data_IF_966056503291
#
_entry.id   IF_966056503291
#
_cell.length_a   1.000
_cell.length_b   1.000
_cell.length_c   1.000
_cell.angle_alpha   90.00
_cell.angle_beta   90.00
_cell.angle_gamma   90.00
#
_symmetry.space_group_name_H-M   'P 1'
#
loop_
_entity.id
_entity.type
_entity.pdbx_description
1 polymer ?
#
# COMPACT_ATOMS: atom_id res chain seq x y z
N UNK A 1 37.60 -0.43 32.99
CA UNK A 1 36.24 0.24 32.52
C UNK A 1 35.13 -0.07 32.27
N UNK A 2 34.02 0.33 32.67
CA UNK A 2 32.45 -0.23 32.10
C UNK A 2 32.11 0.46 31.15
N UNK A 3 32.39 0.10 30.23
CA UNK A 3 31.64 0.79 28.84
C UNK A 3 30.52 0.56 29.00
N UNK A 4 29.49 1.56 28.40
CA UNK A 4 28.27 1.63 29.04
C UNK A 4 27.43 0.99 27.94
N UNK A 5 26.98 0.00 28.74
CA UNK A 5 25.75 -0.89 27.95
C UNK A 5 24.37 -0.07 26.99
N UNK A 6 24.05 1.05 27.80
CA UNK A 6 23.20 2.13 28.07
C UNK A 6 23.23 2.68 26.44
N UNK A 7 24.70 2.77 25.62
CA UNK A 7 24.95 3.76 24.61
C UNK A 7 24.39 2.49 23.46
N UNK A 8 24.81 0.96 23.83
CA UNK A 8 24.28 0.39 22.73
C UNK A 8 23.04 -0.28 22.24
N UNK A 9 22.07 -0.20 23.78
CA UNK A 9 20.41 0.11 23.20
C UNK A 9 20.09 0.63 22.24
N UNK A 10 20.76 1.96 22.70
CA UNK A 10 19.97 3.34 22.35
C UNK A 10 20.80 2.86 20.58
N UNK A 11 21.33 2.63 20.08
CA UNK A 11 21.82 2.25 18.60
C UNK A 11 21.40 1.59 18.35
N UNK A 12 20.61 0.14 18.52
CA UNK A 12 20.31 -0.64 18.02
C UNK A 12 18.46 -0.23 17.58
N UNK A 13 18.03 0.66 19.02
CA UNK A 13 16.59 0.65 18.88
C UNK A 13 16.68 1.53 17.55
N UNK A 14 17.58 2.41 17.47
CA UNK A 14 17.40 3.94 16.61
C UNK A 14 17.27 3.28 14.59
N UNK A 15 18.37 2.25 14.85
CA UNK A 15 18.63 1.11 13.22
C UNK A 15 17.44 0.41 13.24
N UNK A 16 16.69 0.04 14.25
CA UNK A 16 16.03 -0.74 13.97
C UNK A 16 14.59 0.12 13.05
N UNK A 17 14.43 1.13 14.51
CA UNK A 17 13.63 1.65 13.60
C UNK A 17 13.83 3.28 12.65
N UNK A 18 15.06 3.16 12.59
CA UNK A 18 15.13 3.73 10.90
C UNK A 18 15.14 2.95 9.57
N UNK A 19 15.13 1.51 9.84
CA UNK A 19 15.08 0.61 8.61
C UNK A 19 13.29 0.36 8.66
N UNK A 20 12.62 0.44 9.90
CA UNK A 20 10.98 0.49 9.75
C UNK A 20 10.38 1.59 9.54
N UNK A 21 10.98 2.47 9.30
CA UNK A 21 10.46 4.32 8.87
C UNK A 21 11.21 4.02 7.56
N UNK A 22 12.19 3.36 7.02
CA UNK A 22 12.49 3.24 5.44
C UNK A 22 11.62 2.79 4.68
N UNK A 23 10.98 1.33 5.14
CA UNK A 23 10.55 0.43 4.16
C UNK A 23 9.07 0.73 4.51
N UNK A 24 8.59 2.02 5.84
CA UNK A 24 7.20 2.67 5.57
C UNK A 24 6.81 3.48 4.63
N UNK A 25 7.99 4.60 4.41
CA UNK A 25 7.61 5.40 3.28
C UNK A 25 8.11 4.74 1.89
N UNK A 26 8.66 3.80 1.66
CA UNK A 26 8.78 3.21 0.43
C UNK A 26 7.88 2.32 -0.19
N UNK A 27 6.77 2.42 1.20
CA UNK A 27 5.85 1.25 0.59
C UNK A 27 4.58 2.57 0.03
N UNK A 28 4.82 3.70 0.41
CA UNK A 28 3.48 4.25 0.21
C UNK A 28 4.03 5.16 -1.13
N UNK A 29 5.54 5.36 -1.83
CA UNK A 29 5.62 5.84 -3.26
C UNK A 29 5.03 4.86 -4.16
N UNK A 30 5.16 3.81 -3.98
CA UNK A 30 4.90 2.41 -4.72
C UNK A 30 3.01 2.27 -4.87
N UNK A 31 2.26 2.69 -3.65
CA UNK A 31 1.11 2.88 -3.57
C UNK A 31 0.11 3.69 -4.69
N UNK A 32 1.20 4.87 -4.29
CA UNK A 32 0.62 6.00 -5.62
C UNK A 32 0.82 6.01 -6.72
N UNK A 33 2.03 5.29 -7.60
CA UNK A 33 2.15 4.88 -8.43
C UNK A 33 1.11 4.04 -8.96
N UNK A 34 1.00 2.76 -8.13
CA UNK A 34 0.11 1.91 -8.25
C UNK A 34 -1.86 2.12 -8.74
N UNK A 35 -1.90 3.49 -7.67
CA UNK A 35 -3.53 3.85 -7.85
C UNK A 35 -3.75 4.98 -8.45
N UNK A 36 -2.38 5.34 -8.91
CA UNK A 36 -2.78 6.32 -10.18
C UNK A 36 -2.64 5.71 -11.96
N UNK A 37 -1.79 4.78 -11.62
CA UNK A 37 -1.68 3.39 -12.86
C UNK A 37 -3.43 2.91 -13.26
N UNK A 38 -3.99 2.43 -11.82
CA UNK A 38 -5.01 2.11 -11.95
C UNK A 38 -6.19 3.05 -12.38
N UNK A 39 -6.67 4.33 -11.79
CA UNK A 39 -7.35 5.42 -12.27
C UNK A 39 -7.10 5.42 -13.63
N UNK A 40 -5.79 5.93 -14.03
CA UNK A 40 -5.52 5.96 -15.85
C UNK A 40 -5.71 5.16 -16.59
N UNK A 41 -5.54 3.63 -16.00
CA UNK A 41 -6.44 2.35 -16.63
C UNK A 41 -7.88 2.51 -16.54
N UNK A 42 -8.93 3.12 -15.93
CA UNK A 42 -10.82 3.34 -15.65
C UNK A 42 -10.72 4.30 -16.73
N UNK A 43 -10.28 5.59 -16.23
CA UNK A 43 -10.38 6.59 -17.40
C UNK A 43 -10.26 6.15 -18.82
N UNK A 44 -8.55 5.32 -19.48
CA UNK A 44 -9.04 5.12 -20.48
C UNK A 44 -9.78 3.76 -21.19
N UNK A 45 -10.65 3.17 -19.92
CA UNK A 45 -11.66 2.29 -20.42
C UNK A 45 -13.17 3.15 -20.39
N UNK A 46 -13.41 3.81 -19.75
CA UNK A 46 -14.04 5.12 -20.21
C UNK A 46 -14.36 5.79 -21.22
N UNK A 47 -13.09 6.63 -21.64
CA UNK A 47 -13.24 7.08 -22.58
C UNK A 47 -13.33 6.32 -23.73
N UNK A 48 -12.73 5.04 -24.12
CA UNK A 48 -12.59 4.17 -25.45
C UNK A 48 -14.70 3.67 -25.62
N UNK A 49 -15.28 3.49 -24.29
CA UNK A 49 -16.20 3.30 -24.25
C UNK A 49 -17.33 4.28 -25.28
N UNK A 50 -17.13 5.38 -24.38
CA UNK A 50 -17.78 6.77 -24.75
C UNK A 50 -17.21 6.75 -26.63
N UNK A 51 -15.72 7.02 -26.88
CA UNK A 51 -15.64 6.59 -28.50
C UNK A 51 -16.52 5.83 -29.04
N UNK A 52 -17.18 4.78 -28.70
CA UNK A 52 -17.23 3.60 -29.60
C UNK A 52 -18.95 3.48 -29.37
N UNK A 53 -19.49 4.59 -28.67
CA UNK A 53 -20.60 4.87 -28.51
C UNK A 53 -21.15 6.16 -29.21
N UNK A 54 -20.17 7.04 -29.34
CA UNK A 54 -20.53 8.05 -30.57
C UNK A 54 -20.24 7.83 -31.71
N UNK A 55 -19.56 6.92 -32.37
CA UNK A 55 -19.06 6.48 -33.37
C UNK A 55 -20.56 5.49 -33.74
N UNK A 56 -20.76 4.60 -33.00
CA UNK A 56 -22.23 4.01 -33.47
C UNK A 56 -23.23 4.97 -33.76
N UNK A 57 -23.37 6.16 -32.77
CA UNK A 57 -24.60 7.30 -33.32
C UNK A 57 -24.23 7.75 -34.56
N UNK A 58 -22.92 8.38 -34.96
CA UNK A 58 -22.61 8.78 -35.92
C UNK A 58 -22.97 8.10 -37.02
N UNK A 59 -22.77 6.44 -37.21
CA UNK A 59 -23.56 5.47 -38.03
C UNK A 59 -24.38 5.47 -38.50
N UNK A 60 -25.53 5.83 -37.39
CA UNK A 60 -26.65 5.69 -37.51
C UNK A 60 -27.33 6.81 -38.46
N UNK A 61 -26.76 7.85 -37.48
CA UNK A 61 -27.14 9.28 -37.99
C UNK A 61 -26.74 9.03 -39.74
N UNK A 62 -25.53 8.80 -40.48
CA UNK A 62 -25.11 8.30 -41.27
C UNK A 62 -26.15 7.24 -42.62
N UNK A 63 -26.79 6.36 -41.76
CA UNK A 63 -27.85 5.85 -42.42
C UNK A 63 -29.13 6.36 -42.68
N UNK A 64 -29.12 7.38 -41.82
CA UNK A 64 -30.82 7.74 -42.00
C UNK A 64 -30.75 8.36 -42.78
N UNK A 65 -31.82 8.78 -43.72
CA UNK A 65 -32.41 9.29 -44.95
C UNK A 65 -32.32 10.61 -45.18
N UNK A 66 -32.71 11.32 -43.84
CA UNK A 66 -32.65 12.90 -43.39
C UNK A 66 -32.08 13.49 -42.41
N UNK A 67 -30.83 13.07 -42.55
CA UNK A 67 -29.66 13.63 -41.64
C UNK A 67 -29.14 14.99 -41.93
N UNK A 68 -29.41 16.20 -41.50
CA UNK A 68 -28.56 17.55 -42.07
C UNK A 68 -27.25 16.71 -41.82
N UNK A 69 -26.34 17.20 -43.06
CA UNK A 69 -24.98 16.94 -43.35
C UNK A 69 -24.14 17.79 -42.12
N UNK A 70 -24.90 18.94 -41.79
CA UNK A 70 -24.07 19.92 -40.97
C UNK A 70 -24.40 19.12 -39.27
N UNK A 71 -25.25 18.10 -39.25
CA UNK A 71 -25.04 17.27 -37.94
C UNK A 71 -23.99 16.57 -38.01
N UNK A 72 -23.59 15.80 -39.42
CA UNK A 72 -23.10 14.74 -39.34
C UNK A 72 -21.60 15.58 -39.27
N UNK A 73 -21.31 16.70 -39.81
CA UNK A 73 -19.99 17.34 -39.48
C UNK A 73 -19.76 17.69 -37.84
N UNK A 74 -20.68 17.85 -37.35
CA UNK A 74 -20.23 18.71 -35.76
C UNK A 74 -19.95 16.75 -35.13
N UNK A 75 -20.85 15.93 -35.08
CA UNK A 75 -20.55 14.60 -35.26
C UNK A 75 -19.38 14.05 -35.15
N UNK A 76 -18.82 13.97 -36.36
CA UNK A 76 -17.65 14.03 -37.03
C UNK A 76 -16.19 14.62 -36.08
N UNK A 77 -16.47 16.26 -35.87
CA UNK A 77 -15.78 17.09 -34.88
C UNK A 77 -16.13 16.03 -33.53
N UNK A 78 -17.15 16.24 -33.12
CA UNK A 78 -16.74 15.33 -31.48
C UNK A 78 -16.50 14.30 -31.43
N UNK A 79 -16.62 13.06 -32.15
CA UNK A 79 -15.85 11.95 -32.23
C UNK A 79 -14.43 12.21 -32.12
N UNK A 80 -13.99 13.21 -33.01
CA UNK A 80 -12.26 13.58 -33.12
C UNK A 80 -11.66 13.76 -31.88
N UNK A 81 -11.98 15.14 -31.42
CA UNK A 81 -12.31 15.36 -29.69
C UNK A 81 -12.32 14.13 -28.95
N UNK A 82 -12.88 13.08 -28.79
CA UNK A 82 -12.89 12.03 -27.88
C UNK A 82 -11.76 11.17 -28.17
N UNK A 83 -11.70 10.84 -29.58
CA UNK A 83 -10.48 10.07 -29.83
C UNK A 83 -9.14 10.61 -29.80
N UNK A 84 -9.29 12.45 -29.75
CA UNK A 84 -8.31 12.91 -29.46
C UNK A 84 -7.94 12.72 -27.73
N UNK A 85 -8.81 12.39 -26.91
CA UNK A 85 -8.81 12.27 -24.64
C UNK A 85 -8.75 10.77 -25.26
N UNK A 86 -9.19 9.87 -25.90
CA UNK A 86 -8.58 8.52 -25.48
C UNK A 86 -7.22 8.30 -25.94
N UNK A 87 -6.21 8.82 -26.64
CA UNK A 87 -5.17 9.07 -27.03
C UNK A 87 -4.41 9.37 -26.32
N UNK A 88 -4.62 10.88 -25.78
CA UNK A 88 -4.00 11.18 -24.37
C UNK A 88 -4.27 10.02 -22.93
N UNK A 89 -5.14 9.54 -22.82
CA UNK A 89 -5.72 8.53 -21.99
C UNK A 89 -4.62 7.41 -21.95
N UNK A 90 -4.56 7.12 -22.96
CA UNK A 90 -3.39 5.70 -23.49
C UNK A 90 -2.03 6.33 -23.15
N UNK A 91 -1.35 7.21 -23.76
CA UNK A 91 -0.15 8.07 -23.33
C UNK A 91 0.13 8.28 -21.88
N UNK A 92 -0.98 8.94 -21.11
CA UNK A 92 -1.09 8.92 -19.33
C UNK A 92 -0.64 7.12 -19.20
N UNK A 93 -1.26 5.93 -19.63
CA UNK A 93 -1.20 4.77 -18.83
C UNK A 93 -0.09 4.18 -19.50
N UNK A 94 1.02 4.52 -20.75
CA UNK A 94 1.93 3.85 -21.21
C UNK A 94 3.26 4.77 -20.02
N UNK A 95 3.03 5.52 -19.71
CA UNK A 95 3.81 6.49 -19.05
C UNK A 95 4.37 6.45 -17.68
N UNK A 96 2.97 6.03 -16.93
CA UNK A 96 2.98 5.61 -15.43
C UNK A 96 2.93 3.58 -15.60
N UNK A 97 2.85 3.05 -16.52
CA UNK A 97 3.31 1.70 -16.57
C UNK A 97 5.50 1.54 -16.68
N UNK A 98 5.58 2.31 -17.37
CA UNK A 98 6.63 3.02 -17.94
C UNK A 98 7.37 3.31 -16.34
N UNK A 99 7.04 4.34 -15.76
CA UNK A 99 6.98 4.80 -14.25
C UNK A 99 7.04 3.47 -13.40
N UNK A 100 6.14 2.85 -13.49
CA UNK A 100 6.04 1.57 -12.46
C UNK A 100 6.78 0.34 -12.70
N UNK A 101 7.16 0.11 -13.73
CA UNK A 101 8.45 -0.80 -14.06
C UNK A 101 10.06 -0.47 -14.01
N UNK A 102 10.14 0.93 -13.85
CA UNK A 102 11.16 1.42 -13.16
C UNK A 102 11.65 1.17 -12.06
N UNK A 103 9.89 1.45 -11.24
CA UNK A 103 10.29 0.80 -9.50
C UNK A 103 10.90 -0.73 -9.45
N UNK A 104 9.66 -1.03 -10.18
CA UNK A 104 9.91 -2.97 -10.31
C UNK A 104 11.37 -3.47 -10.75
N UNK A 105 11.93 -3.05 -11.50
CA UNK A 105 13.69 -2.84 -12.08
C UNK A 105 14.40 -3.20 -10.71
N UNK A 106 14.60 -1.83 -10.49
CA UNK A 106 14.99 -1.03 -9.16
C UNK A 106 15.20 -2.40 -8.08
N UNK A 107 13.65 -2.40 -7.63
CA UNK A 107 13.66 -4.01 -6.82
C UNK A 107 13.97 -5.43 -6.65
N UNK A 108 14.73 -5.90 -8.48
CA UNK A 108 14.99 -6.76 -8.81
C UNK A 108 16.14 -6.68 -8.36
N UNK A 109 17.20 -5.77 -8.77
CA UNK A 109 18.89 -5.20 -8.74
C UNK A 109 19.15 -5.54 -7.14
N UNK A 110 17.94 -4.89 -6.09
CA UNK A 110 18.79 -4.93 -4.91
C UNK A 110 18.19 -6.50 -4.05
N UNK A 111 16.93 -7.43 -4.74
CA UNK A 111 16.82 -8.30 -3.81
C UNK A 111 17.71 -9.19 -4.66
N UNK A 112 18.45 -9.37 -5.73
CA UNK A 112 19.30 -10.63 -6.29
C UNK A 112 20.90 -10.20 -5.71
N UNK A 113 21.39 -8.72 -5.18
CA UNK A 113 22.33 -8.25 -5.29
C UNK A 113 22.87 -8.95 -3.33
N UNK A 114 21.90 -9.58 -2.51
CA UNK A 114 21.96 -9.69 -1.42
C UNK A 114 22.54 -11.46 -1.34
N UNK A 115 22.58 -12.42 -2.23
CA UNK A 115 22.52 -13.76 -1.90
C UNK A 115 23.99 -14.36 -2.35
N UNK A 116 24.61 -14.14 -3.24
CA UNK A 116 25.34 -14.92 -4.12
C UNK A 116 27.18 -14.91 -3.97
N UNK A 117 27.77 -13.73 -3.17
CA UNK A 117 29.07 -14.05 -3.19
C UNK A 117 30.14 -13.50 -1.93
N UNK A 118 29.42 -13.83 -0.59
CA UNK A 118 30.20 -13.53 0.27
C UNK A 118 30.47 -14.73 1.07
N UNK A 119 30.28 -16.15 0.81
CA UNK A 119 31.38 -17.43 0.86
C UNK A 119 32.24 -17.42 0.70
N UNK A 120 32.68 -16.73 -0.79
CA UNK A 120 34.02 -16.86 -1.07
C UNK A 120 35.33 -15.68 -0.57
N UNK A 121 35.24 -14.82 0.18
CA UNK A 121 35.29 -13.69 1.42
C UNK A 121 35.53 -13.92 2.26
N UNK A 122 35.45 -15.29 3.10
CA UNK A 122 35.72 -15.17 4.70
C UNK A 122 37.30 -15.56 4.68
N UNK A 123 38.55 -14.46 4.06
CA UNK A 123 39.67 -15.07 4.89
C UNK A 123 40.39 -13.37 4.75
N UNK A 124 40.04 -12.44 5.15
CA UNK A 124 41.48 -11.79 5.99
C UNK A 124 40.51 -11.01 7.44
N UNK A 125 41.91 -11.64 8.27
CA UNK A 125 41.83 -10.95 9.73
C UNK A 125 41.56 -9.82 9.67
N UNK A 126 40.78 -8.88 9.56
CA UNK A 126 40.13 -7.77 9.72
C UNK A 126 39.15 -7.31 11.16
N UNK A 127 40.03 -6.39 12.03
CA UNK A 127 39.26 -5.86 13.32
C UNK A 127 38.21 -5.89 12.86
N UNK A 128 37.04 -6.94 13.62
CA UNK A 128 35.43 -6.63 13.55
C UNK A 128 34.73 -5.43 13.78
N UNK A 129 35.35 -4.71 14.53
CA UNK A 129 34.95 -3.44 14.83
C UNK A 129 35.18 -1.98 13.77
N UNK A 130 36.24 -2.70 12.61
CA UNK A 130 36.02 -1.32 11.49
C UNK A 130 35.09 -1.97 10.68
N UNK A 131 34.92 -3.16 9.79
CA UNK A 131 34.22 -3.60 9.27
C UNK A 131 32.54 -3.10 9.62
N UNK A 132 31.91 -2.93 11.02
CA UNK A 132 30.69 -2.59 11.25
C UNK A 132 30.73 -1.38 10.92
N UNK A 133 31.61 -0.44 11.13
CA UNK A 133 31.60 1.10 10.90
C UNK A 133 31.48 1.38 9.16
N UNK A 134 32.37 0.51 8.66
CA UNK A 134 31.92 0.55 7.47
C UNK A 134 30.71 0.42 6.36
N UNK A 135 30.07 -0.82 6.81
CA UNK A 135 28.79 -1.61 6.50
C UNK A 135 27.53 -0.35 6.79
N UNK A 136 27.59 0.31 7.94
CA UNK A 136 26.80 1.31 8.63
C UNK A 136 26.75 2.29 7.67
N UNK A 137 28.02 2.87 7.60
CA UNK A 137 28.08 4.05 6.64
C UNK A 137 27.44 3.75 5.19
N UNK A 138 27.96 2.74 4.27
CA UNK A 138 26.96 1.90 3.06
C UNK A 138 26.03 1.95 3.18
N UNK A 139 25.04 1.40 4.63
CA UNK A 139 23.90 0.96 4.40
C UNK A 139 23.01 2.85 4.81
N UNK A 140 23.66 3.46 4.98
CA UNK A 140 23.38 5.01 5.30
C UNK A 140 23.38 5.58 4.16
N UNK A 141 24.27 5.42 3.21
CA UNK A 141 24.45 5.92 1.81
C UNK A 141 23.42 5.19 0.88
N UNK A 142 23.22 3.68 1.10
CA UNK A 142 22.10 2.72 0.46
C UNK A 142 20.65 4.24 0.80
N UNK A 143 20.30 3.73 2.35
CA UNK A 143 18.69 4.51 2.10
C UNK A 143 18.87 6.18 1.71
N UNK A 144 20.26 7.00 1.65
CA UNK A 144 19.96 7.95 1.47
C UNK A 144 19.70 7.81 -0.86
N UNK A 145 20.13 7.06 -1.27
CA UNK A 145 20.03 7.14 -2.87
C UNK A 145 18.61 6.37 -3.03
N UNK A 146 18.11 5.92 -2.16
CA UNK A 146 16.95 4.98 -2.27
C UNK A 146 16.17 6.41 -1.94
N UNK A 147 15.98 7.48 -0.98
CA UNK A 147 15.21 8.77 -1.08
C UNK A 147 15.08 9.32 -1.63
N UNK A 148 16.25 9.69 -2.39
CA UNK A 148 16.38 10.63 -3.86
C UNK A 148 15.87 10.15 -4.90
N UNK A 149 15.84 8.49 -5.05
CA UNK A 149 14.98 8.25 -5.81
C UNK A 149 13.82 7.80 -5.78
N UNK A 150 13.32 7.82 -4.75
CA UNK A 150 11.50 7.70 -4.68
C UNK A 150 11.12 9.25 -4.87
N UNK A 151 11.87 10.63 -4.47
CA UNK A 151 11.09 11.90 -4.85
C UNK A 151 11.74 12.07 -6.63
N UNK A 152 11.91 11.58 -6.81
CA UNK A 152 12.57 11.58 -8.46
C UNK A 152 11.33 10.47 -9.26
N UNK A 153 10.95 9.87 -8.61
CA UNK A 153 9.75 8.71 -9.41
C UNK A 153 8.53 9.79 -8.67
N UNK A 154 8.02 10.75 -7.96
CA UNK A 154 7.42 10.89 -7.38
C UNK A 154 7.18 12.27 -8.50
N UNK A 155 8.01 13.11 -8.29
CA UNK A 155 7.95 14.28 -9.30
C UNK A 155 7.60 13.86 -10.73
N UNK A 156 8.09 12.96 -11.13
CA UNK A 156 8.15 12.48 -12.29
C UNK A 156 6.58 11.90 -12.61
N UNK A 157 6.01 11.43 -11.35
CA UNK A 157 4.05 11.51 -11.22
C UNK A 157 3.61 12.48 -11.82
N UNK A 158 3.84 13.32 -10.46
CA UNK A 158 3.41 14.71 -10.51
C UNK A 158 3.26 15.35 -11.97
N UNK A 159 4.68 15.22 -12.36
CA UNK A 159 4.54 15.75 -13.85
C UNK A 159 3.66 15.09 -14.78
N UNK A 160 3.57 13.78 -14.96
CA UNK A 160 2.51 13.13 -15.65
C UNK A 160 1.20 13.20 -15.03
N UNK A 161 0.89 13.26 -14.41
CA UNK A 161 -0.51 13.49 -13.83
C UNK A 161 -0.73 15.26 -13.91
N UNK A 162 -0.03 16.19 -13.90
CA UNK A 162 -0.02 17.70 -14.12
C UNK A 162 -0.14 17.63 -16.09
N UNK A 163 1.05 17.66 -17.03
CA UNK A 163 0.81 17.27 -17.94
C UNK A 163 -0.57 16.65 -18.44
N UNK A 164 -0.98 15.17 -18.53
CA UNK A 164 -1.94 14.74 -18.83
C UNK A 164 -3.27 15.49 -18.27
N UNK A 165 -3.29 16.31 -17.48
CA UNK A 165 -4.78 16.75 -17.15
C UNK A 165 -5.01 17.99 -17.69
N UNK A 166 -4.23 18.71 -17.58
CA UNK A 166 -3.96 20.18 -18.87
C UNK A 166 -4.61 20.07 -20.39
N UNK A 167 -4.20 18.98 -20.53
CA UNK A 167 -4.32 18.83 -21.81
C UNK A 167 -5.65 17.50 -22.23
N UNK A 168 -6.30 16.89 -21.05
CA UNK A 168 -7.38 16.42 -21.25
C UNK A 168 -8.40 17.44 -20.91
N UNK A 169 -8.33 18.10 -20.30
CA UNK A 169 -9.31 19.75 -20.10
C UNK A 169 -9.51 20.22 -20.85
N UNK A 170 -8.37 20.86 -21.31
CA UNK A 170 -8.31 21.33 -23.03
C UNK A 170 -9.00 20.64 -24.08
N UNK A 171 -8.81 19.19 -24.34
CA UNK A 171 -9.94 18.22 -25.30
C UNK A 171 -11.34 18.08 -24.67
N UNK A 172 -11.42 17.86 -23.15
CA UNK A 172 -12.89 18.20 -22.63
C UNK A 172 -13.65 19.25 -23.12
N UNK A 173 -12.94 20.33 -23.17
CA UNK A 173 -13.54 21.62 -23.00
C UNK A 173 -14.02 21.99 -24.49
N UNK A 174 -13.00 21.24 -25.92
CA UNK A 174 -13.52 21.20 -27.25
C UNK A 174 -14.35 20.37 -27.24
N UNK A 175 -14.69 19.34 -26.62
CA UNK A 175 -15.38 18.46 -27.12
C UNK A 175 -16.63 18.29 -26.56
N UNK A 176 -16.93 19.05 -25.36
CA UNK A 176 -17.92 19.88 -24.64
C UNK A 176 -19.03 20.98 -25.89
N UNK A 177 -17.33 22.00 -25.91
CA UNK A 177 -18.10 22.44 -27.28
C UNK A 177 -18.48 22.12 -28.82
N UNK A 178 -18.39 21.05 -29.12
CA UNK A 178 -18.65 20.24 -30.15
C UNK A 178 -20.46 19.65 -29.76
N UNK A 179 -20.42 19.02 -28.62
CA UNK A 179 -21.40 18.13 -28.15
C UNK A 179 -23.21 19.19 -28.02
N UNK A 180 -22.27 20.68 -27.42
CA UNK A 180 -23.13 21.73 -27.29
C UNK A 180 -24.14 22.42 -28.73
N UNK A 181 -23.54 22.53 -29.67
CA UNK A 181 -23.88 22.73 -30.94
C UNK A 181 -24.66 21.44 -31.43
N UNK A 182 -24.62 20.32 -31.24
CA UNK A 182 -25.63 19.10 -31.63
C UNK A 182 -26.97 19.67 -30.79
N UNK A 183 -26.48 19.90 -29.48
CA UNK A 183 -27.47 20.15 -28.39
C UNK A 183 -28.36 21.41 -29.03
N UNK A 184 -28.01 22.33 -29.49
CA UNK A 184 -28.25 23.58 -30.23
C UNK A 184 -29.09 22.95 -31.60
N UNK A 185 -28.31 22.26 -32.25
CA UNK A 185 -29.34 21.40 -32.94
C UNK A 185 -30.65 20.42 -32.97
N UNK A 186 -30.58 20.39 -31.60
CA UNK A 186 -31.93 19.38 -31.06
C UNK A 186 -31.55 17.75 -30.96
N UNK A 187 -30.41 17.62 -31.00
CA UNK A 187 -30.20 16.45 -30.75
C UNK A 187 -29.22 15.90 -29.37
N UNK A 188 -30.07 15.10 -28.92
CA UNK A 188 -30.00 14.68 -27.39
C UNK A 188 -28.70 13.89 -27.45
N UNK A 189 -27.12 14.22 -26.70
CA UNK A 189 -26.31 13.82 -26.39
C UNK A 189 -26.29 13.30 -24.98
N UNK A 190 -26.44 11.76 -25.03
CA UNK A 190 -26.44 11.37 -23.70
C UNK A 190 -25.27 11.34 -23.08
N UNK A 191 -24.78 12.54 -22.64
CA UNK A 191 -23.69 12.37 -21.95
C UNK A 191 -23.39 12.02 -20.33
N UNK A 192 -23.59 11.04 -20.15
CA UNK A 192 -23.12 10.70 -18.93
C UNK A 192 -21.98 11.36 -18.04
N UNK A 193 -21.02 11.79 -18.49
CA UNK A 193 -20.34 12.58 -17.89
C UNK A 193 -21.31 14.19 -17.27
N UNK A 194 -21.76 13.83 -16.25
CA UNK A 194 -22.18 14.43 -14.84
C UNK A 194 -21.00 13.98 -13.73
N UNK A 195 -20.43 15.07 -14.13
CA UNK A 195 -19.23 15.84 -13.36
C UNK A 195 -19.21 15.10 -11.73
N UNK A 196 -18.67 13.61 -11.20
CA UNK A 196 -18.57 13.57 -10.14
C UNK A 196 -17.49 14.04 -9.47
N UNK A 197 -16.93 15.58 -9.21
CA UNK A 197 -16.10 16.67 -8.80
C UNK A 197 -16.88 17.41 -8.21
N UNK A 198 -17.47 16.93 -7.45
CA UNK A 198 -18.11 17.88 -6.14
C UNK A 198 -18.32 17.76 -4.42
N UNK A 199 -16.45 16.81 -4.32
CA UNK A 199 -16.40 17.27 -2.94
C UNK A 199 -15.05 17.08 -2.42
N UNK A 200 -14.76 18.57 -1.96
CA UNK A 200 -13.68 18.70 -1.28
C UNK A 200 -13.38 20.19 -1.21
N UNK A 201 -14.21 21.00 -0.47
CA UNK A 201 -14.39 22.30 0.31
C UNK A 201 -14.97 22.21 2.02
N UNK A 202 -13.83 21.03 2.69
CA UNK A 202 -13.93 20.89 3.85
C UNK A 202 -13.45 22.32 4.45
N UNK A 203 -14.89 22.80 4.56
CA UNK A 203 -15.36 23.45 5.77
C UNK A 203 -14.37 24.09 7.26
N UNK A 204 -13.84 24.93 7.47
CA UNK A 204 -13.06 25.23 8.99
C UNK A 204 -13.19 26.73 9.20
N UNK A 205 -14.28 26.92 10.59
CA UNK A 205 -13.69 27.71 11.23
C UNK A 205 -15.87 27.85 12.52
N UNK A 206 -14.79 26.35 13.33
CA UNK A 206 -15.81 27.07 14.49
C UNK A 206 -14.77 27.20 15.43
N UNK A 207 -15.68 28.64 16.11
CA UNK A 207 -15.17 29.14 17.55
C UNK A 207 -16.47 29.61 18.10
N UNK A 208 -17.13 29.31 19.66
CA UNK A 208 -18.28 29.32 20.09
C UNK A 208 -18.81 30.99 20.69
N UNK A 209 -19.99 31.55 20.55
CA UNK A 209 -20.63 32.12 21.64
C UNK A 209 -21.64 31.97 22.47
N UNK A 210 -21.71 32.54 24.01
CA UNK A 210 -23.16 31.60 24.60
C UNK A 210 -24.52 32.84 24.70
N UNK A 211 -25.20 32.16 25.20
CA UNK A 211 -26.01 32.35 26.58
C UNK A 211 -27.25 32.81 26.10
N UNK A 212 -27.89 31.61 27.71
CA UNK A 212 -29.29 32.27 28.28
C UNK A 212 -30.91 31.56 27.63
N UNK A 213 -31.50 31.16 28.40
CA UNK A 213 -32.11 31.05 29.82
C UNK A 213 -32.79 29.86 29.61
N UNK A 214 -32.84 29.39 31.38
CA UNK A 214 -34.18 28.70 32.19
C UNK A 214 -35.49 28.51 32.04
N UNK A 215 -35.76 27.48 32.54
CA UNK A 215 -36.78 27.09 33.36
C UNK A 215 -36.49 25.87 34.49
N UNK A 216 -36.41 25.36 35.60
CA UNK A 216 -37.20 25.15 36.70
C UNK A 216 -38.08 23.69 36.20
N UNK A 217 -37.96 23.03 37.64
CA UNK A 217 -37.63 22.83 39.03
C UNK A 217 -37.72 21.34 39.74
N UNK A 218 -36.71 21.06 40.57
CA UNK A 218 -36.59 20.59 41.70
C UNK A 218 -37.51 18.99 41.88
N UNK A 219 -36.68 18.44 42.77
CA UNK A 219 -37.23 16.95 43.94
C UNK A 219 -36.31 15.81 43.39
N UNK A 220 -35.68 14.81 44.21
CA UNK A 220 -35.26 14.97 46.03
C UNK A 220 -35.01 13.34 45.91
N UNK A 221 -34.15 12.93 46.67
CA UNK A 221 -34.24 11.80 47.61
C UNK A 221 -33.37 10.63 47.03
N UNK A 222 -31.71 10.75 47.42
CA UNK A 222 -31.03 10.48 48.29
C UNK A 222 -31.44 8.77 48.98
N UNK A 223 -29.79 8.00 49.18
CA UNK A 223 -29.46 7.06 49.83
C UNK A 223 -29.98 5.78 49.46
N UNK A 224 -28.94 4.59 49.50
CA UNK A 224 -27.69 4.30 49.89
C UNK A 224 -27.64 2.94 50.11
N UNK A 225 -25.87 1.92 49.75
CA UNK A 225 -25.61 1.21 50.55
C UNK A 225 -25.74 -0.18 49.59
N UNK A 226 -25.16 -0.75 49.80
CA UNK A 226 -23.56 -1.51 50.48
C UNK A 226 -22.97 -2.55 49.63
N UNK A 227 -21.39 -2.48 49.43
CA UNK A 227 -20.96 -2.87 50.64
C UNK A 227 -21.19 -4.39 50.78
N UNK A 228 -19.89 -5.46 51.09
CA UNK A 228 -18.65 -5.53 51.22
C UNK A 228 -18.57 -6.97 51.16
N UNK A 229 -17.71 -7.71 50.98
CA UNK A 229 -16.45 -7.97 51.67
C UNK A 229 -15.62 -8.87 50.61
N UNK A 230 -14.30 -9.20 50.74
CA UNK A 230 -13.14 -9.42 51.34
C UNK A 230 -13.70 -10.79 52.13
N UNK A 231 -12.38 -11.92 51.94
CA UNK A 231 -10.87 -11.47 52.47
C UNK A 231 -10.15 -13.18 51.65
N UNK A 232 -8.49 -13.52 51.81
CA UNK A 232 -7.36 -12.74 51.87
C UNK A 232 -6.09 -13.62 52.13
N UNK A 233 -4.95 -13.82 51.59
CA UNK A 233 -3.81 -14.00 52.43
C UNK A 233 -3.43 -15.29 51.85
N UNK A 234 -2.49 -16.11 51.69
CA UNK A 234 -1.36 -16.92 52.15
C UNK A 234 -0.17 -17.09 51.54
N UNK A 235 0.94 -16.20 51.64
CA UNK A 235 2.39 -16.39 51.24
C UNK A 235 2.69 -17.08 51.96
N UNK A 236 3.72 -18.57 52.07
CA UNK A 236 5.17 -19.08 52.69
C UNK A 236 5.74 -20.06 51.88
N UNK A 237 6.95 -20.40 51.19
CA UNK A 237 8.31 -20.42 51.17
C UNK A 237 8.78 -21.78 51.09
N UNK A 238 9.32 -21.61 49.80
CA UNK A 238 11.04 -22.62 50.04
C UNK A 238 10.67 -23.87 49.94
N UNK A 239 11.80 -24.43 49.10
CA UNK A 239 12.54 -26.03 48.98
C UNK A 239 12.97 -26.60 47.70
N UNK A 240 14.41 -26.69 47.96
CA UNK A 240 15.05 -27.73 46.77
C UNK A 240 14.64 -28.64 46.04
N UNK A 241 14.93 -29.16 44.78
CA UNK A 241 15.70 -30.26 44.11
C UNK A 241 15.36 -31.55 44.08
N UNK A 242 14.36 -32.06 43.14
CA UNK A 242 14.98 -33.09 42.53
C UNK A 242 13.76 -33.77 41.53
N UNK A 243 14.20 -33.92 40.45
CA UNK A 243 14.13 -35.29 39.20
C UNK A 243 13.07 -35.85 39.76
N UNK A 244 11.85 -36.20 39.11
CA UNK A 244 11.73 -37.14 37.97
C UNK A 244 9.91 -37.35 38.06
N UNK A 245 9.04 -37.52 36.89
CA UNK A 245 8.38 -37.98 36.94
C UNK A 245 6.90 -37.37 36.44
N UNK A 246 6.70 -37.33 35.12
CA UNK A 246 5.21 -37.14 34.63
C UNK A 246 4.65 -36.13 34.60
N UNK A 247 4.24 -35.34 33.12
CA UNK A 247 2.96 -34.54 33.20
C UNK A 247 3.51 -33.54 31.65
N UNK A 248 2.53 -34.18 31.04
CA UNK A 248 2.49 -33.16 29.06
C UNK A 248 3.37 -33.98 28.41
N UNK A 249 2.77 -35.15 28.13
CA UNK A 249 3.29 -36.05 26.87
C UNK A 249 2.72 -35.91 26.00
N UNK A 250 2.83 -34.48 25.05
CA UNK A 250 2.39 -34.50 23.69
C UNK A 250 2.90 -32.96 23.01
N UNK A 251 4.87 -33.35 22.81
CA UNK A 251 5.23 -33.05 21.93
C UNK A 251 5.76 -33.88 20.71
N UNK A 252 5.42 -34.04 19.48
CA UNK A 252 6.31 -35.08 19.12
C UNK A 252 7.87 -34.44 18.76
N UNK A 253 8.73 -34.39 19.40
CA UNK A 253 10.04 -34.20 19.52
C UNK A 253 10.69 -35.52 19.03
N UNK A 254 9.92 -36.46 18.25
CA UNK A 254 10.43 -37.81 17.85
C UNK A 254 9.51 -38.33 16.61
N UNK A 255 9.71 -37.48 15.77
CA UNK A 255 9.57 -37.98 14.56
C UNK A 255 10.00 -37.10 13.68
N UNK A 256 10.96 -36.12 13.36
CA UNK A 256 11.44 -35.54 12.16
C UNK A 256 12.86 -35.30 12.93
N UNK A 257 14.04 -35.42 12.21
CA UNK A 257 15.78 -35.27 12.73
C UNK A 257 16.24 -33.61 11.54
N UNK A 258 16.24 -32.97 12.57
CA UNK A 258 16.24 -31.30 12.54
C UNK A 258 17.65 -31.30 11.52
N UNK A 259 18.50 -32.53 11.32
CA UNK A 259 19.58 -32.32 10.41
C UNK A 259 19.14 -32.30 9.34
N UNK A 260 18.43 -33.01 8.63
CA UNK A 260 17.55 -32.85 7.19
C UNK A 260 16.83 -32.06 6.88
N UNK A 261 16.77 -30.45 7.70
CA UNK A 261 15.97 -29.53 7.01
C UNK A 261 16.60 -28.98 5.97
N UNK A 262 15.70 -28.36 4.90
CA UNK A 262 16.19 -27.50 4.49
C UNK A 262 15.98 -26.26 4.59
N UNK A 263 15.98 -25.13 3.83
CA UNK A 263 16.19 -23.41 4.19
C UNK A 263 14.78 -23.09 4.64
N UNK A 264 14.00 -23.70 3.89
CA UNK A 264 12.58 -23.60 3.86
C UNK A 264 11.83 -24.76 5.02
N UNK A 265 12.01 -25.54 5.18
CA UNK A 265 11.35 -26.40 6.51
C UNK A 265 11.92 -25.88 7.77
N UNK A 266 13.34 -25.31 7.89
CA UNK A 266 14.16 -24.51 8.78
C UNK A 266 13.43 -23.35 9.19
N UNK A 267 12.94 -22.57 8.49
CA UNK A 267 12.26 -21.39 8.84
C UNK A 267 11.03 -21.92 8.93
N UNK A 268 9.81 -22.50 8.65
CA UNK A 268 8.79 -23.29 9.34
C UNK A 268 8.82 -23.79 10.22
N UNK A 269 9.80 -24.20 11.01
CA UNK A 269 10.18 -25.01 12.20
C UNK A 269 10.08 -23.47 13.00
N UNK A 270 11.05 -22.78 12.40
CA UNK A 270 11.20 -21.43 13.52
C UNK A 270 10.29 -20.26 13.66
N UNK A 271 9.70 -20.38 12.70
CA UNK A 271 8.67 -19.16 12.80
C UNK A 271 8.03 -20.10 13.94
N UNK A 272 7.13 -21.44 13.33
CA UNK A 272 6.79 -21.90 14.70
C UNK A 272 6.56 -22.32 16.32
N UNK A 273 8.14 -22.39 16.16
CA UNK A 273 8.97 -22.12 17.57
C UNK A 273 8.68 -21.00 18.00
N UNK A 274 8.93 -19.95 17.42
CA UNK A 274 8.88 -18.47 17.77
C UNK A 274 8.16 -17.77 18.00
N UNK A 275 6.65 -18.27 17.05
CA UNK A 275 5.11 -17.99 17.45
C UNK A 275 4.55 -17.88 18.89
N UNK A 276 3.82 -16.69 19.51
CA UNK A 276 3.19 -16.82 20.18
C UNK A 276 1.60 -16.81 20.12
N UNK A 277 1.05 -16.90 18.99
CA UNK A 277 -0.14 -16.61 18.90
C UNK A 277 -0.07 -18.87 18.66
N UNK A 278 -1.09 -19.37 19.41
CA UNK A 278 -1.39 -20.69 19.56
C UNK A 278 -1.98 -21.19 18.28
N UNK A 279 -2.74 -21.07 17.58
CA UNK A 279 -3.75 -21.01 16.25
C UNK A 279 -2.40 -21.04 15.41
N UNK A 280 -1.96 -19.83 14.71
CA UNK A 280 -0.61 -19.67 13.76
C UNK A 280 0.56 -20.26 14.08
N UNK A 281 0.63 -21.30 15.37
CA UNK A 281 1.58 -22.20 15.89
C UNK A 281 1.11 -22.91 15.09
N UNK A 282 0.15 -23.71 15.20
CA UNK A 282 -0.27 -25.38 14.98
C UNK A 282 -0.12 -24.90 13.28
N UNK A 283 -0.30 -23.88 13.10
CA UNK A 283 -1.12 -23.67 11.08
C UNK A 283 0.26 -24.25 10.86
N UNK A 284 1.51 -23.41 11.34
CA UNK A 284 3.09 -23.51 10.61
C UNK A 284 3.81 -24.73 10.83
N UNK A 285 3.22 -25.15 12.15
CA UNK A 285 3.74 -26.58 12.10
C UNK A 285 2.86 -28.03 11.32
N UNK A 286 1.96 -27.18 10.70
CA UNK A 286 0.90 -28.33 9.90
C UNK A 286 1.77 -28.68 8.24
N UNK A 287 1.95 -26.99 8.14
CA UNK A 287 3.03 -26.79 6.76
C UNK A 287 4.23 -26.96 6.57
N UNK A 288 4.78 -26.92 8.30
CA UNK A 288 6.23 -28.20 8.11
C UNK A 288 6.29 -29.32 8.10
N UNK A 289 5.31 -29.89 8.63
CA UNK A 289 4.45 -31.64 8.12
C UNK A 289 4.17 -31.73 6.75
N UNK A 290 3.59 -30.66 6.03
CA UNK A 290 2.84 -31.45 4.57
C UNK A 290 4.67 -31.03 3.95
N UNK A 291 5.14 -29.91 4.05
CA UNK A 291 6.44 -29.74 3.59
C UNK A 291 7.20 -30.75 3.45
N UNK A 292 7.75 -31.46 4.49
CA UNK A 292 8.44 -32.50 4.56
C UNK A 292 8.11 -34.17 4.29
N UNK A 293 6.86 -33.95 4.24
CA UNK A 293 5.73 -35.12 3.75
C UNK A 293 6.05 -34.84 2.09
N UNK A 294 6.10 -34.15 1.45
CA UNK A 294 6.38 -33.97 0.36
C UNK A 294 8.04 -33.76 -0.34
N UNK A 295 8.78 -33.27 0.61
CA UNK A 295 10.05 -33.56 0.28
C UNK A 295 10.74 -34.82 0.33
N UNK A 296 9.89 -35.60 0.67
CA UNK A 296 10.29 -37.00 1.02
C UNK A 296 9.52 -37.79 0.19
N UNK A 297 8.42 -37.80 -1.18
CA UNK A 297 8.12 -38.30 -1.62
C UNK A 297 9.41 -38.24 -3.28
#
# INVERSE_FOLDING_TARGET
MIINASKWCKAISATVLLLVLSTSLYAASMQKIESALESARKDLRISMATEERISFELEKLKQSEHTSPDIIKDYDTYLIRVQAMVAENRKKVEKLEALSAKYNTRKATYGASSSDDTSAMLDPSIPEEQVVDEVTVLDRQLDSSLAEFDEMLLTELDLIQAKSSEKLQDLAEAAAAAAQRLRDKGIEIDSDSKAESADSHQDSSEEPEEAKKETGALDAGKESSSKETRDDAALSTQGKSREGVEGSSRHPKNRYDPSNDDIVARQLREAAEKESDPELKEKLWKEYEQYKKNVRK
#
